data_IF_401839119910
#
_entry.id   IF_401839119910
#
_cell.length_a   1.000
_cell.length_b   1.000
_cell.length_c   1.000
_cell.angle_alpha   90.00
_cell.angle_beta   90.00
_cell.angle_gamma   90.00
#
_symmetry.space_group_name_H-M   'P 1'
#
loop_
_entity.id
_entity.type
_entity.pdbx_description
1 polymer ?
#
# COMPACT_ATOMS: atom_id res chain seq x y z
N UNK A 1 1.24 -7.50 10.35
CA UNK A 1 1.14 -7.75 11.91
C UNK A 1 -0.13 -6.84 12.32
N UNK A 2 0.00 -6.81 13.54
CA UNK A 2 -1.44 -5.72 13.84
C UNK A 2 -2.48 -6.53 14.62
N UNK A 3 -4.01 -6.59 14.00
CA UNK A 3 -4.98 -7.67 14.51
C UNK A 3 -4.86 -8.58 13.22
N UNK A 4 -4.28 -8.49 12.37
CA UNK A 4 -4.27 -10.12 11.42
C UNK A 4 -3.61 -10.72 11.58
N UNK A 5 -4.04 -12.20 11.87
CA UNK A 5 -3.08 -13.36 12.02
C UNK A 5 -2.34 -13.66 10.86
N UNK A 6 -2.26 -13.92 9.53
CA UNK A 6 -1.77 -13.70 8.30
C UNK A 6 -1.84 -12.53 7.52
N UNK A 7 -0.62 -12.81 6.76
CA UNK A 7 -0.45 -11.73 6.02
C UNK A 7 -1.06 -12.03 4.54
N UNK A 8 -1.94 -11.96 4.66
CA UNK A 8 -2.64 -12.51 3.13
C UNK A 8 -2.30 -11.71 1.68
N UNK A 9 -1.51 -10.79 1.72
CA UNK A 9 -1.37 -9.99 0.68
C UNK A 9 0.04 -10.90 -0.03
N UNK A 10 1.33 -11.14 1.50
CA UNK A 10 2.22 -11.64 0.91
C UNK A 10 2.06 -13.04 0.55
N UNK A 11 0.60 -13.80 1.62
CA UNK A 11 0.39 -15.13 0.34
C UNK A 11 -0.06 -15.02 -0.48
N UNK A 12 -0.97 -13.92 -1.12
CA UNK A 12 -1.26 -13.97 -2.62
C UNK A 12 -0.41 -13.83 -3.74
N UNK A 13 0.99 -12.98 -2.76
CA UNK A 13 2.40 -12.85 -3.66
C UNK A 13 2.97 -14.30 -4.30
N UNK A 14 3.27 -14.94 -2.92
CA UNK A 14 3.69 -16.22 -3.21
C UNK A 14 2.94 -17.13 -3.92
N UNK A 15 1.12 -17.19 -3.48
CA UNK A 15 0.71 -18.19 -4.36
C UNK A 15 0.90 -17.96 -6.11
N UNK A 16 0.34 -16.40 -6.71
CA UNK A 16 0.75 -16.22 -7.55
C UNK A 16 2.12 -16.34 -8.60
N UNK A 17 3.11 -16.23 -7.75
CA UNK A 17 4.91 -16.38 -8.17
C UNK A 17 4.76 -17.88 -8.32
N UNK A 18 3.73 -18.38 -7.47
CA UNK A 18 4.47 -20.17 -7.28
C UNK A 18 3.33 -21.17 -8.03
N UNK A 19 2.09 -20.69 -8.37
CA UNK A 19 0.96 -21.60 -9.43
C UNK A 19 0.60 -20.60 -10.39
N UNK A 20 0.84 -19.35 -10.86
CA UNK A 20 0.86 -18.84 -11.94
C UNK A 20 1.84 -18.32 -12.96
N UNK A 21 3.03 -18.39 -12.50
CA UNK A 21 4.75 -18.01 -12.51
C UNK A 21 4.67 -17.02 -12.76
N UNK A 22 4.16 -15.85 -12.01
CA UNK A 22 3.93 -14.28 -11.96
C UNK A 22 5.53 -14.18 -11.46
N UNK A 23 6.57 -13.55 -12.37
CA UNK A 23 8.00 -13.04 -12.15
C UNK A 23 7.86 -11.63 -11.43
N UNK A 24 7.14 -10.73 -11.67
CA UNK A 24 7.40 -9.76 -10.53
C UNK A 24 5.80 -9.00 -10.22
N UNK A 25 5.54 -8.97 -8.91
CA UNK A 25 4.62 -8.71 -7.95
C UNK A 25 5.28 -7.34 -7.35
N UNK A 26 3.89 -6.47 -7.18
CA UNK A 26 3.69 -4.84 -6.62
C UNK A 26 3.34 -5.26 -5.66
N UNK A 27 3.59 -4.80 -4.08
CA UNK A 27 2.31 -5.03 -3.02
C UNK A 27 2.13 -3.20 -2.76
N UNK A 28 1.32 -2.58 -3.02
CA UNK A 28 0.94 -0.94 -2.36
C UNK A 28 -0.08 -1.00 -1.04
N UNK A 29 0.59 -0.82 0.22
CA UNK A 29 -0.28 -0.49 1.33
C UNK A 29 -0.42 0.88 1.64
N UNK A 30 -1.22 1.27 1.72
CA UNK A 30 -1.98 2.71 2.35
C UNK A 30 -2.48 2.38 3.92
N UNK A 31 -2.13 1.43 4.49
CA UNK A 31 -3.00 1.11 5.95
C UNK A 31 -2.29 1.96 6.43
N UNK A 32 -2.75 2.87 7.80
CA UNK A 32 -1.83 3.92 8.24
C UNK A 32 -0.76 3.53 9.21
N UNK A 33 -0.72 2.11 9.73
CA UNK A 33 0.20 1.49 10.03
C UNK A 33 0.84 0.98 9.08
N UNK A 34 2.61 0.72 9.61
CA UNK A 34 3.86 0.27 8.59
C UNK A 34 3.32 -1.60 8.45
N UNK A 35 3.55 -1.71 7.14
CA UNK A 35 3.14 -3.34 6.86
C UNK A 35 4.34 -3.75 6.97
N UNK A 36 4.90 -3.97 8.43
CA UNK A 36 6.01 -4.80 8.78
C UNK A 36 5.87 -6.24 8.60
N UNK A 37 4.84 -6.93 8.42
CA UNK A 37 4.92 -8.22 8.56
C UNK A 37 5.39 -8.94 6.76
N UNK A 38 4.41 -7.75 6.05
CA UNK A 38 4.80 -7.43 4.33
C UNK A 38 6.57 -7.43 3.95
N UNK A 39 6.61 -6.55 5.00
CA UNK A 39 7.97 -6.21 4.23
C UNK A 39 9.51 -7.56 4.99
N UNK A 40 9.09 -7.45 6.25
CA UNK A 40 9.73 -8.71 6.33
C UNK A 40 9.71 -10.15 6.12
N UNK A 41 8.83 -10.38 4.64
CA UNK A 41 8.65 -11.86 4.05
C UNK A 41 9.28 -11.62 2.98
N UNK A 42 9.53 -10.23 2.46
CA UNK A 42 10.59 -10.13 1.05
C UNK A 42 11.18 -8.74 0.91
N UNK A 43 11.74 -8.69 1.85
CA UNK A 43 13.07 -7.56 2.53
C UNK A 43 14.37 -7.56 1.60
N UNK A 44 14.29 -9.61 1.33
CA UNK A 44 15.66 -9.71 0.82
C UNK A 44 15.18 -10.17 -1.01
N UNK A 45 14.07 -10.18 -1.02
CA UNK A 45 13.70 -10.42 -2.41
C UNK A 45 13.12 -9.25 -3.48
N UNK A 46 14.14 -9.50 -4.89
CA UNK A 46 13.87 -8.57 -5.84
C UNK A 46 13.22 -8.87 -6.55
N UNK A 47 12.25 -10.09 -6.91
CA UNK A 47 10.61 -10.36 -7.28
C UNK A 47 9.65 -9.40 -6.98
N UNK A 48 9.44 -8.88 -5.74
CA UNK A 48 8.64 -8.25 -5.20
C UNK A 48 8.89 -7.21 -4.27
N UNK A 49 8.56 -5.88 -5.03
CA UNK A 49 8.18 -4.33 -4.73
C UNK A 49 7.32 -4.51 -4.08
N UNK A 50 7.44 -4.01 -2.84
CA UNK A 50 6.60 -4.01 -1.04
C UNK A 50 7.02 -1.84 -0.97
N UNK A 51 5.58 -1.48 -1.56
CA UNK A 51 5.58 0.51 -0.96
C UNK A 51 5.10 0.38 0.37
N UNK A 52 5.07 1.04 1.40
CA UNK A 52 4.24 1.09 2.33
C UNK A 52 3.93 3.04 2.65
N UNK A 53 3.10 3.39 2.65
CA UNK A 53 2.52 4.55 3.00
C UNK A 53 1.53 4.75 4.29
N UNK A 54 2.68 5.21 5.73
CA UNK A 54 2.19 5.27 7.02
C UNK A 54 2.42 6.19 7.67
N UNK A 55 1.89 6.36 8.62
CA UNK A 55 2.37 6.94 9.86
C UNK A 55 3.46 7.42 10.51
N UNK A 56 4.65 8.24 10.49
CA UNK A 56 5.59 8.29 11.16
C UNK A 56 6.08 7.28 11.60
N UNK A 57 6.97 5.99 12.13
CA UNK A 57 6.89 5.20 13.08
C UNK A 57 7.45 5.81 14.45
N UNK A 58 7.95 6.72 14.52
CA UNK A 58 8.46 7.87 16.17
C UNK A 58 6.98 8.03 16.90
N UNK A 59 5.78 7.93 16.62
CA UNK A 59 4.40 8.19 16.80
C UNK A 59 3.08 7.44 16.14
N UNK A 60 3.48 6.12 15.59
CA UNK A 60 2.64 4.81 15.33
C UNK A 60 2.74 3.61 15.66
N UNK A 61 2.12 2.55 15.87
CA UNK A 61 2.59 1.65 15.81
C UNK A 61 2.79 0.87 14.40
N UNK A 62 3.63 0.01 14.02
CA UNK A 62 4.34 -0.79 15.29
C UNK A 62 6.23 -0.21 15.43
N UNK A 63 6.09 1.01 14.87
CA UNK A 63 7.46 1.42 15.53
C UNK A 63 8.59 1.49 14.46
N UNK A 64 8.39 1.03 13.23
CA UNK A 64 8.82 0.67 12.04
C UNK A 64 8.40 1.26 10.65
N UNK A 65 9.38 0.71 9.93
CA UNK A 65 8.92 1.56 8.31
C UNK A 65 9.65 2.97 8.17
N UNK A 66 11.05 3.13 8.45
CA UNK A 66 11.95 4.11 8.21
C UNK A 66 12.16 4.30 6.76
N UNK A 67 12.32 5.42 6.22
CA UNK A 67 12.61 5.94 5.31
C UNK A 67 13.95 5.22 4.44
N UNK A 68 14.62 4.91 5.16
CA UNK A 68 16.22 4.18 5.22
C UNK A 68 15.78 2.80 5.19
N UNK A 69 14.97 1.90 5.60
CA UNK A 69 14.53 1.14 5.49
C UNK A 69 14.34 0.38 4.14
N UNK A 70 14.88 0.05 3.41
CA UNK A 70 14.88 -0.02 1.93
C UNK A 70 15.29 -1.54 0.91
N UNK A 71 15.29 -2.68 2.00
CA UNK A 71 15.33 -3.88 1.63
C UNK A 71 16.59 -4.17 2.05
N UNK A 72 17.44 -5.68 1.79
CA UNK A 72 18.57 -6.03 2.52
C UNK A 72 18.93 -6.86 1.00
N UNK A 73 20.28 -7.50 0.88
CA UNK A 73 20.77 -8.03 -0.05
C UNK A 73 20.58 -7.76 -1.37
N UNK A 74 19.83 -9.05 -1.97
CA UNK A 74 19.45 -8.81 -3.02
C UNK A 74 17.78 -8.03 -3.45
N UNK A 75 17.18 -7.94 -2.26
CA UNK A 75 16.14 -6.87 -2.16
C UNK A 75 16.75 -5.62 -1.68
N UNK A 76 17.77 -4.73 -1.87
CA UNK A 76 18.06 -3.98 -1.43
C UNK A 76 17.10 -2.99 -2.70
N UNK A 77 16.71 -1.98 -2.28
CA UNK A 77 15.60 -1.09 -3.03
C UNK A 77 14.64 -1.44 -3.61
N UNK A 78 14.13 -2.56 -3.08
CA UNK A 78 12.83 -3.23 -3.65
C UNK A 78 11.69 -2.93 -2.39
N UNK A 79 11.93 -2.19 -1.54
CA UNK A 79 11.51 -1.73 -0.33
C UNK A 79 11.50 -0.35 -0.61
N UNK A 80 10.25 0.20 -0.21
CA UNK A 80 10.35 1.94 -0.11
C UNK A 80 9.22 1.64 0.78
N UNK A 81 9.49 2.68 1.75
CA UNK A 81 8.90 3.47 2.95
C UNK A 81 8.54 5.26 2.93
N UNK A 82 7.66 5.17 2.80
CA UNK A 82 7.33 6.52 3.12
C UNK A 82 6.64 6.87 4.21
N UNK A 83 6.75 7.42 5.37
CA UNK A 83 6.62 7.56 6.26
C UNK A 83 6.25 9.06 6.27
N UNK A 84 4.63 9.14 7.29
CA UNK A 84 4.06 11.11 7.23
C UNK A 84 3.75 11.07 8.73
N UNK A 85 4.03 12.39 8.77
CA UNK A 85 4.33 13.63 9.85
C UNK A 85 2.67 13.36 10.87
N UNK A 86 2.47 13.15 11.60
CA UNK A 86 0.48 13.61 12.06
C UNK A 86 0.42 14.42 11.95
N UNK A 87 -1.24 14.50 11.31
CA UNK A 87 -1.70 15.59 10.67
C UNK A 87 -1.63 15.91 8.60
N UNK A 88 -0.71 15.09 8.30
CA UNK A 88 -0.43 14.92 6.97
C UNK A 88 -2.29 14.57 6.06
N UNK A 89 -2.11 15.28 5.15
CA UNK A 89 -3.38 15.39 4.54
C UNK A 89 -3.15 14.46 2.95
N UNK A 90 -4.59 14.87 2.21
CA UNK A 90 -4.52 14.59 0.82
C UNK A 90 -3.50 14.92 0.17
N UNK A 91 -3.05 16.34 -0.01
CA UNK A 91 -2.10 16.85 -0.47
C UNK A 91 -0.90 16.12 -0.54
N UNK A 92 -0.02 15.62 0.63
CA UNK A 92 1.01 14.81 0.67
C UNK A 92 1.01 13.67 0.49
N UNK A 93 -0.54 13.08 0.36
CA UNK A 93 -0.39 11.71 -0.25
C UNK A 93 -0.15 11.79 -1.81
N UNK A 94 -0.92 12.22 -1.97
CA UNK A 94 -0.87 12.98 -3.74
C UNK A 94 0.29 13.21 -4.05
N UNK A 95 0.70 13.96 -3.67
CA UNK A 95 2.21 14.01 -4.19
C UNK A 95 3.24 12.96 -4.19
N UNK A 96 3.70 12.39 -2.83
CA UNK A 96 3.88 11.03 -2.77
C UNK A 96 3.46 9.96 -3.34
N UNK A 97 2.34 10.04 -4.29
CA UNK A 97 1.76 8.68 -4.98
C UNK A 97 2.12 9.55 -6.42
N UNK A 98 2.51 10.41 -6.75
CA UNK A 98 2.79 10.78 -8.29
C UNK A 98 4.55 11.06 -8.25
N UNK A 99 5.34 11.58 -7.04
CA UNK A 99 6.78 11.64 -6.72
C UNK A 99 7.71 10.99 -6.67
N UNK A 100 7.21 9.49 -5.59
CA UNK A 100 7.41 8.04 -5.40
C UNK A 100 7.12 7.20 -5.87
N UNK A 101 5.78 7.15 -5.44
CA UNK A 101 4.73 5.60 -5.83
C UNK A 101 4.67 5.49 -7.96
N UNK A 102 4.20 5.97 -8.14
CA UNK A 102 4.17 5.76 -9.52
C UNK A 102 5.45 5.98 -10.55
N UNK A 103 5.94 6.73 -9.98
CA UNK A 103 7.58 5.95 -10.87
C UNK A 103 8.40 5.20 -10.48
N UNK A 104 8.33 4.53 -8.87
CA UNK A 104 8.50 3.63 -8.76
C UNK A 104 8.14 1.88 -9.36
N UNK A 105 7.02 2.23 -9.56
CA UNK A 105 5.91 1.18 -9.97
C UNK A 105 6.23 0.97 -11.57
N UNK A 106 6.49 2.18 -11.73
CA UNK A 106 6.70 2.13 -13.59
C UNK A 106 7.79 2.04 -13.65
N UNK A 107 9.20 1.90 -12.86
CA UNK A 107 10.56 1.72 -13.03
C UNK A 107 10.78 -0.30 -12.76
N UNK A 108 9.62 -0.15 -11.61
CA UNK A 108 9.74 -2.21 -11.90
C UNK A 108 8.89 -2.67 -12.41
N UNK A 109 7.59 -2.36 -13.34
CA UNK A 109 7.11 -2.68 -14.42
C UNK A 109 6.26 -4.09 -13.49
N UNK A 110 5.89 -4.36 -12.92
CA UNK A 110 5.03 -5.27 -12.16
C UNK A 110 4.21 -6.09 -12.99
N UNK A 111 3.97 -7.23 -13.15
CA UNK A 111 2.99 -8.16 -13.73
C UNK A 111 1.72 -8.24 -13.25
N UNK A 112 1.64 -7.78 -11.74
CA UNK A 112 -0.05 -7.58 -11.11
C UNK A 112 0.64 -6.75 -10.06
N UNK A 113 -0.41 -6.32 -9.80
CA UNK A 113 -0.69 -4.97 -8.44
C UNK A 113 -1.54 -5.88 -7.06
N UNK A 114 -0.92 -5.88 -6.29
CA UNK A 114 -1.22 -6.19 -4.68
C UNK A 114 -1.76 -4.66 -4.12
N UNK A 115 -3.36 -4.39 -3.61
CA UNK A 115 -3.23 -3.54 -2.34
C UNK A 115 -3.55 -4.10 -1.07
N UNK A 116 -2.74 -3.46 -0.16
CA UNK A 116 -2.99 -3.22 0.97
C UNK A 116 -3.67 -2.28 1.46
N UNK A 117 -4.80 -2.34 1.50
CA UNK A 117 -6.03 -1.88 1.54
C UNK A 117 -6.66 -1.28 2.82
N UNK A 118 -5.56 -0.21 3.93
CA UNK A 118 -6.08 -0.08 5.32
C UNK A 118 -7.40 1.67 4.88
N UNK A 119 -7.73 1.90 5.65
CA UNK A 119 -8.39 2.87 5.40
C UNK A 119 -8.17 3.69 6.50
N UNK A 120 -7.80 3.45 7.72
CA UNK A 120 -7.71 3.82 8.86
C UNK A 120 -6.22 5.40 9.20
N UNK A 121 -6.09 5.60 7.70
CA UNK A 121 -5.29 6.90 7.62
C UNK A 121 -6.72 8.10 7.46
N UNK A 122 -7.68 7.64 7.27
CA UNK A 122 -8.76 8.66 7.30
C UNK A 122 -8.93 9.52 8.53
N UNK A 123 -9.26 10.66 8.43
CA UNK A 123 -8.98 11.81 9.60
C UNK A 123 -10.25 11.69 10.44
N UNK A 124 -11.27 10.77 10.28
CA UNK A 124 -12.20 10.52 11.13
C UNK A 124 -12.05 9.36 11.97
N UNK A 125 -11.18 8.52 11.45
CA UNK A 125 -10.35 7.25 12.52
C UNK A 125 -9.67 7.24 13.71
N UNK A 126 -10.22 6.72 15.00
CA UNK A 126 -9.71 7.11 16.21
C UNK A 126 -8.47 6.83 16.61
N UNK A 127 -8.10 6.01 15.58
CA UNK A 127 -6.51 5.08 15.94
C UNK A 127 -5.19 5.85 15.60
N UNK A 128 -5.70 6.40 14.41
CA UNK A 128 -4.05 7.35 13.88
C UNK A 128 -4.46 8.53 13.96
N UNK A 129 -3.40 9.55 13.40
CA UNK A 129 -3.61 11.44 13.32
C UNK A 129 -2.88 11.82 12.06
N UNK A 130 -3.68 10.69 10.75
CA UNK A 130 -3.58 11.07 9.65
C UNK A 130 -4.84 11.89 9.43
N UNK A 131 -5.19 12.46 8.07
CA UNK A 131 -6.21 13.48 8.11
C UNK A 131 -6.67 12.99 6.16
N UNK A 132 -6.90 12.04 6.23
CA UNK A 132 -7.23 12.08 4.49
C UNK A 132 -8.37 11.47 4.70
N UNK A 133 -8.85 12.16 3.55
CA UNK A 133 -10.52 12.17 2.99
C UNK A 133 -10.89 11.10 2.23
N UNK A 134 -12.26 10.56 2.62
CA UNK A 134 -12.69 9.50 1.09
C UNK A 134 -12.14 9.73 -0.24
N UNK A 135 -12.04 10.72 -0.49
CA UNK A 135 -11.65 11.37 -2.05
C UNK A 135 -10.26 10.84 -2.20
N UNK A 136 -8.84 10.85 -1.54
CA UNK A 136 -8.14 10.73 -1.49
C UNK A 136 -8.14 9.22 -2.07
N UNK A 137 -8.70 7.98 -1.40
CA UNK A 137 -8.38 6.75 -1.30
C UNK A 137 -9.23 6.69 -2.90
N UNK A 138 -10.17 7.59 -3.40
CA UNK A 138 -10.42 6.91 -4.76
C UNK A 138 -9.21 7.31 -5.64
N UNK A 139 -8.98 8.86 -5.43
CA UNK A 139 -7.42 9.42 -6.00
C UNK A 139 -6.37 8.18 -6.35
N UNK A 140 -6.12 8.53 -5.19
CA UNK A 140 -4.53 7.20 -5.11
C UNK A 140 -4.63 6.12 -5.82
N UNK A 141 -5.85 5.11 -5.27
CA UNK A 141 -6.55 3.94 -6.58
C UNK A 141 -6.32 4.01 -7.65
N UNK A 142 -7.36 5.20 -8.33
CA UNK A 142 -7.66 5.66 -9.68
C UNK A 142 -5.93 5.57 -10.36
N UNK A 143 -4.78 6.26 -9.45
CA UNK A 143 -3.59 5.96 -9.95
C UNK A 143 -2.94 4.31 -10.03
N UNK A 144 -2.73 3.74 -8.95
CA UNK A 144 -3.05 2.35 -9.08
C UNK A 144 -3.50 2.23 -9.63
N UNK A 145 -4.74 1.84 -10.64
CA UNK A 145 -5.40 1.54 -11.62
C UNK A 145 -4.38 1.47 -13.05
N UNK A 146 -4.42 3.06 -12.81
CA UNK A 146 -3.31 3.58 -14.47
C UNK A 146 -2.09 2.96 -14.76
N UNK A 147 -1.36 2.58 -13.60
CA UNK A 147 -0.22 1.68 -13.55
C UNK A 147 -0.11 0.04 -13.69
N UNK A 148 -1.16 -0.09 -13.37
CA UNK A 148 -1.88 -1.33 -13.92
C UNK A 148 -2.20 -2.00 -15.35
N UNK A 149 -3.00 -0.78 -15.34
CA UNK A 149 -3.40 -0.92 -16.92
C UNK A 149 -2.09 -0.63 -17.87
N UNK A 150 -1.18 0.07 -17.48
CA UNK A 150 -0.07 -0.10 -18.22
C UNK A 150 1.17 -1.21 -18.55
N UNK A 151 1.23 -1.94 -16.91
CA UNK A 151 1.82 -2.62 -16.92
C UNK A 151 2.01 -4.31 -16.89
N UNK A 152 0.42 -4.22 -16.10
CA UNK A 152 -0.09 -5.29 -15.81
C UNK A 152 -1.31 -6.06 -16.49
N UNK A 153 -1.89 -5.47 -17.31
CA UNK A 153 -3.25 -5.48 -17.92
C UNK A 153 -3.96 -5.57 -17.64
N UNK A 154 -4.02 -4.42 -17.04
CA UNK A 154 -5.22 -4.23 -15.47
C UNK A 154 -5.48 -5.20 -14.65
N UNK A 155 -4.46 -6.47 -14.04
CA UNK A 155 -4.50 -7.05 -12.86
C UNK A 155 -4.22 -6.60 -11.79
N UNK A 156 -5.42 -5.75 -11.29
CA UNK A 156 -4.74 -5.56 -9.39
C UNK A 156 -6.24 -6.17 -8.77
N UNK A 157 -5.43 -6.69 -7.53
CA UNK A 157 -6.21 -7.33 -6.55
C UNK A 157 -5.81 -6.49 -5.24
N UNK A 158 -7.05 -6.01 -4.33
CA UNK A 158 -7.00 -5.37 -3.30
C UNK A 158 -7.51 -5.80 -2.07
N UNK A 159 -7.01 -6.44 -0.81
CA UNK A 159 -7.43 -6.81 0.40
C UNK A 159 -7.81 -5.78 1.39
N UNK A 160 -8.91 -5.87 1.65
CA UNK A 160 -9.26 -4.87 3.06
C UNK A 160 -8.12 -5.55 4.11
N UNK A 161 -7.72 -4.19 4.88
CA UNK A 161 -6.91 -4.53 5.94
C UNK A 161 -7.69 -3.50 7.24
N UNK A 162 -6.84 -2.46 7.93
CA UNK A 162 -7.36 -1.69 8.73
C UNK A 162 -8.74 -0.72 8.26
N UNK A 163 -8.97 0.05 9.42
CA UNK A 163 -10.34 1.04 9.16
C UNK A 163 -11.32 1.31 10.27
N UNK A 164 -11.25 1.96 11.12
CA UNK A 164 -11.66 1.81 12.69
C UNK A 164 -13.17 2.63 13.05
N UNK A 165 -12.77 3.46 12.11
CA UNK A 165 -14.46 3.76 12.13
C UNK A 165 -15.75 3.76 10.75
N UNK A 166 -16.48 2.62 11.41
CA UNK A 166 -16.96 2.00 10.59
C UNK A 166 -17.85 2.99 8.72
N UNK A 167 -17.82 4.22 9.54
CA UNK A 167 -18.73 5.46 8.51
C UNK A 167 -17.95 5.77 7.61
N UNK A 168 -16.85 6.58 7.72
CA UNK A 168 -16.00 6.35 7.23
C UNK A 168 -15.08 5.54 6.04
N UNK A 169 -15.13 4.34 6.72
CA UNK A 169 -14.53 2.63 6.24
C UNK A 169 -15.70 2.53 4.96
N UNK A 170 -16.71 2.94 5.29
CA UNK A 170 -18.15 2.46 4.50
C UNK A 170 -17.57 3.37 2.88
N UNK A 171 -17.90 4.82 3.43
CA UNK A 171 -17.10 5.87 2.07
C UNK A 171 -16.25 6.07 1.30
N UNK A 172 -15.32 5.33 2.08
CA UNK A 172 -13.59 5.12 1.53
C UNK A 172 -13.58 4.25 0.97
N UNK A 173 -14.24 2.81 1.17
CA UNK A 173 -14.50 1.67 0.75
C UNK A 173 -14.99 2.08 -1.05
N UNK A 174 -16.36 2.88 -0.90
CA UNK A 174 -16.95 3.37 -1.98
C UNK A 174 -16.05 3.85 -2.66
N UNK A 175 -15.38 4.40 -2.62
CA UNK A 175 -14.73 5.66 -3.34
C UNK A 175 -13.19 4.96 -3.70
N UNK A 176 -12.64 3.93 -3.49
CA UNK A 176 -11.71 2.99 -3.52
C UNK A 176 -12.37 1.93 -4.80
N UNK A 177 -13.52 1.72 -4.80
CA UNK A 177 -14.16 0.64 -5.50
C UNK A 177 -14.52 1.20 -6.62
N UNK A 178 -15.02 2.47 -6.67
CA UNK A 178 -15.10 3.19 -7.99
C UNK A 178 -13.77 3.43 -8.62
N UNK A 179 -12.77 4.11 -8.12
CA UNK A 179 -11.48 3.87 -8.50
C UNK A 179 -11.25 2.55 -9.40
N UNK A 180 -11.42 1.42 -8.65
CA UNK A 180 -11.15 0.10 -9.25
C UNK A 180 -11.88 -0.41 -10.65
N UNK A 181 -12.69 0.64 -11.22
CA UNK A 181 -13.14 0.76 -12.07
C UNK A 181 -14.73 -0.46 -11.77
N UNK A 182 -15.18 -0.10 -10.58
CA UNK A 182 -17.13 -0.01 -10.36
C UNK A 182 -18.02 0.82 -10.57
N UNK A 183 -18.50 0.54 -11.48
CA UNK A 183 -19.85 1.29 -11.54
C UNK A 183 -20.92 0.94 -10.82
#
# INVERSE_FOLDING_TARGET
MGFCLFANVAIAARYLQKTHGVGHVAVVDFDVHHGNGTQAAFEDDPSVLFISMHQDPRTCYPGSGYDFEVGDGPGRGYTLNIPFPPGAGDEEYLAAMEQKVVPKLDHFKPEILLISAGFDAHGEDPLAQIELSEACFGEMTEQLVRVADRHCGGRVISALEGGYNLRALGRSVVRHLVGMGGN
#
